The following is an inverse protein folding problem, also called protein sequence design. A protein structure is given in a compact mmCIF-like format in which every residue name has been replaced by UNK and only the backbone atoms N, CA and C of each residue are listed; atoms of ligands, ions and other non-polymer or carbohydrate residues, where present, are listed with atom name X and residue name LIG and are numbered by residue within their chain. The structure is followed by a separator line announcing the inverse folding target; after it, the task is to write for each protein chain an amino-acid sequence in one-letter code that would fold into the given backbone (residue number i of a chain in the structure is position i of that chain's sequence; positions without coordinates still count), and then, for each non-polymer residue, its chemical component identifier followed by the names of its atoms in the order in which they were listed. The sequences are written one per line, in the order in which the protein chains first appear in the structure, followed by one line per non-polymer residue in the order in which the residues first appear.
data_IF_047484562695
#
_entry.id   IF_047484562695
#
_cell.length_a   1.000
_cell.length_b   1.000
_cell.length_c   1.000
_cell.angle_alpha   90.00
_cell.angle_beta   90.00
_cell.angle_gamma   90.00
#
_symmetry.space_group_name_H-M   'P 1'
#
loop_
_entity.id
_entity.type
_entity.pdbx_description
1 polymer ?
#
# COMPACT_ATOMS: atom_id res chain seq x y z
N UNK A 1 14.69 18.30 -10.42
CA UNK A 1 13.57 17.38 -10.22
C UNK A 1 13.66 17.61 -8.66
N UNK A 2 12.52 17.54 -7.58
CA UNK A 2 12.85 17.27 -6.25
C UNK A 2 12.78 15.78 -6.06
N UNK A 3 13.74 15.12 -5.64
CA UNK A 3 13.33 13.82 -4.88
C UNK A 3 12.57 13.91 -4.02
N UNK A 4 11.09 13.46 -4.12
CA UNK A 4 10.29 13.14 -3.32
C UNK A 4 10.62 12.24 -2.51
N UNK A 5 10.81 11.90 -1.48
CA UNK A 5 11.04 10.76 -0.25
C UNK A 5 9.58 10.81 -0.02
N UNK A 6 9.15 9.42 -0.95
CA UNK A 6 7.60 8.74 -1.06
C UNK A 6 7.57 8.51 0.50
N UNK A 7 6.55 9.47 0.93
CA UNK A 7 6.00 8.68 2.66
C UNK A 7 4.68 7.46 2.10
N UNK A 8 5.03 6.75 1.59
CA UNK A 8 3.67 5.71 1.50
C UNK A 8 4.10 4.71 2.72
N UNK A 9 3.21 4.26 3.08
CA UNK A 9 3.20 3.21 4.50
C UNK A 9 2.06 2.17 3.71
N UNK A 10 2.75 1.08 4.13
CA UNK A 10 2.17 -0.27 4.20
C UNK A 10 1.80 -0.07 5.81
N UNK A 11 0.28 0.00 6.05
CA UNK A 11 -0.52 -0.08 7.62
C UNK A 11 0.13 -1.78 8.11
N UNK A 12 -0.47 -2.13 7.43
CA UNK A 12 -0.25 -4.08 7.99
C UNK A 12 0.88 -4.28 8.24
N UNK A 13 2.22 -4.08 7.27
CA UNK A 13 3.12 -4.29 7.80
C UNK A 13 4.18 -3.82 8.75
N UNK A 14 3.79 -2.08 8.69
CA UNK A 14 4.33 -1.42 9.99
C UNK A 14 3.78 -1.77 11.17
N UNK A 15 2.87 -2.24 11.04
CA UNK A 15 1.91 -2.77 12.46
C UNK A 15 3.30 -4.11 13.44
N UNK A 16 3.14 -5.06 11.88
CA UNK A 16 4.10 -6.29 12.09
C UNK A 16 5.56 -6.18 12.86
N UNK A 17 5.76 -4.94 12.24
CA UNK A 17 7.36 -4.62 13.16
C UNK A 17 7.17 -4.44 14.25
N UNK A 18 6.30 -3.44 14.71
CA UNK A 18 6.15 -2.68 16.08
C UNK A 18 5.18 -3.79 17.41
N UNK A 19 4.31 -4.75 16.61
CA UNK A 19 4.12 -6.41 17.89
C UNK A 19 4.54 -7.19 17.70
N UNK A 20 5.00 -8.16 18.62
CA UNK A 20 5.97 -9.07 18.59
C UNK A 20 5.15 -10.42 17.31
N UNK A 21 6.11 -11.10 17.23
CA UNK A 21 5.76 -12.27 15.96
C UNK A 21 5.08 -12.98 16.64
N UNK A 22 4.31 -13.22 15.87
CA UNK A 22 2.65 -13.72 15.77
C UNK A 22 1.36 -13.19 16.52
N UNK A 23 1.34 -12.12 16.94
CA UNK A 23 0.58 -11.54 17.66
C UNK A 23 -0.64 -11.03 16.23
N UNK A 24 -1.84 -11.38 17.04
CA UNK A 24 -2.77 -10.97 16.11
C UNK A 24 -3.40 -9.79 15.98
N UNK A 25 -3.26 -8.03 15.25
CA UNK A 25 -3.87 -7.37 15.54
C UNK A 25 -5.60 -7.68 16.23
N UNK A 26 -5.75 -7.21 16.12
CA UNK A 26 -7.44 -6.97 16.93
C UNK A 26 -7.91 -5.43 16.00
N UNK A 27 -9.05 -5.67 15.59
CA UNK A 27 -9.71 -4.86 14.76
C UNK A 27 -9.77 -3.28 15.75
N UNK A 28 -10.26 -3.12 16.72
CA UNK A 28 -10.20 -1.63 17.51
C UNK A 28 -8.80 -1.30 18.09
N UNK A 29 -7.68 -2.06 17.68
CA UNK A 29 -6.19 -1.74 17.44
C UNK A 29 -5.70 -1.09 16.23
N UNK A 30 -6.45 -1.66 15.28
CA UNK A 30 -6.16 -1.34 13.96
C UNK A 30 -7.09 -0.24 13.98
N UNK A 31 -8.19 -0.10 14.32
CA UNK A 31 -8.50 1.32 14.17
C UNK A 31 -8.44 2.40 14.66
N UNK A 32 -7.77 2.45 16.08
CA UNK A 32 -6.96 3.20 16.77
C UNK A 32 -5.68 4.21 15.57
N UNK A 33 -5.06 3.19 15.17
CA UNK A 33 -4.07 3.52 14.08
C UNK A 33 -4.01 4.09 13.16
N UNK A 34 -5.69 4.29 12.69
CA UNK A 34 -6.21 4.59 11.52
C UNK A 34 -6.41 5.81 12.03
N UNK A 35 -6.75 6.12 13.25
CA UNK A 35 -7.09 6.96 13.98
C UNK A 35 -6.45 8.24 13.82
N UNK A 36 -4.70 7.84 14.69
CA UNK A 36 -3.72 8.17 14.82
C UNK A 36 -3.36 8.94 13.42
N UNK A 37 -3.01 7.99 12.27
CA UNK A 37 -2.53 8.68 10.79
C UNK A 37 -3.50 9.74 10.59
N UNK A 38 -4.81 9.56 10.80
CA UNK A 38 -5.02 10.91 10.24
C UNK A 38 -5.23 12.51 11.23
N UNK A 39 -4.96 11.74 12.26
CA UNK A 39 -4.65 12.79 13.16
C UNK A 39 -3.37 13.96 13.03
N UNK A 40 -2.36 12.62 12.31
CA UNK A 40 -0.99 13.09 12.02
C UNK A 40 -0.98 13.82 10.60
N UNK A 41 -1.94 13.61 10.12
CA UNK A 41 -2.21 14.68 8.40
C UNK A 41 -1.93 13.06 7.37
N UNK A 42 -1.42 12.24 7.91
CA UNK A 42 -1.65 10.88 6.26
C UNK A 42 -3.23 10.91 6.05
N UNK A 43 -3.19 10.22 4.85
CA UNK A 43 -4.90 9.90 4.06
C UNK A 43 -4.46 8.66 3.37
N UNK A 44 -5.51 7.99 3.46
CA UNK A 44 -5.22 7.00 2.51
C UNK A 44 -5.83 6.75 1.15
N UNK A 45 -4.74 6.18 0.79
CA UNK A 45 -4.32 5.84 -0.59
C UNK A 45 -4.43 4.75 -1.34
N UNK A 46 -5.14 3.46 -0.58
CA UNK A 46 -5.28 2.21 -1.16
C UNK A 46 -6.22 2.35 -2.69
N UNK A 47 -5.59 1.70 -3.49
CA UNK A 47 -6.28 2.19 -4.82
C UNK A 47 -7.28 1.09 -5.06
N UNK A 48 -7.56 -0.10 -4.33
CA UNK A 48 -8.43 -1.12 -4.28
C UNK A 48 -9.40 -1.42 -3.10
N UNK A 49 -10.57 -1.53 -3.36
CA UNK A 49 -11.42 -2.17 -1.98
C UNK A 49 -11.08 -3.44 -1.32
N UNK A 50 -11.68 -3.28 -0.12
CA UNK A 50 -11.17 -5.16 1.14
C UNK A 50 -11.40 -6.11 0.45
N UNK A 51 -12.00 -6.44 -0.37
CA UNK A 51 -12.28 -7.77 -0.91
C UNK A 51 -11.54 -8.65 -2.21
N UNK A 52 -10.46 -7.15 -3.00
CA UNK A 52 -9.59 -7.35 -3.99
C UNK A 52 -8.25 -7.76 -2.52
N UNK A 53 -8.10 -6.93 -1.29
CA UNK A 53 -6.70 -7.35 -0.97
C UNK A 53 -6.85 -6.41 0.89
N UNK A 54 -6.28 -6.92 1.71
CA UNK A 54 -6.43 -6.73 2.83
C UNK A 54 -5.32 -5.36 3.18
N UNK A 55 -4.44 -5.10 2.24
CA UNK A 55 -3.35 -4.09 1.83
C UNK A 55 -4.47 -2.77 2.52
N UNK A 56 -3.13 -2.36 3.51
CA UNK A 56 -3.88 -0.74 3.82
C UNK A 56 -2.55 0.11 3.30
N UNK A 57 -2.77 1.37 2.27
CA UNK A 57 -1.74 2.46 1.62
C UNK A 57 -2.30 3.32 2.15
N UNK A 58 -1.40 4.37 2.89
CA UNK A 58 -1.17 5.44 3.58
C UNK A 58 0.28 6.28 3.08
N UNK A 59 -0.38 7.83 2.69
CA UNK A 59 0.31 8.67 2.59
C UNK A 59 0.62 10.09 3.28
N UNK A 60 1.35 10.23 3.77
CA UNK A 60 1.76 11.91 4.27
C UNK A 60 2.00 12.99 3.03
N UNK A 61 2.66 12.49 2.08
CA UNK A 61 3.05 13.57 0.82
C UNK A 61 2.12 14.83 1.00
N UNK A 62 2.61 15.60 0.33
CA UNK A 62 1.46 17.15 -0.21
C UNK A 62 1.20 16.91 -1.19
N UNK A 63 1.94 16.00 -2.10
CA UNK A 63 0.88 15.47 -3.58
C UNK A 63 0.68 13.89 -3.60
N UNK A 64 -0.70 13.91 -2.80
CA UNK A 64 -0.73 12.06 -2.49
C UNK A 64 -1.56 11.76 -3.89
N UNK A 65 -2.13 12.37 -4.79
CA UNK A 65 -2.24 12.14 -6.17
C UNK A 65 -1.27 10.99 -6.80
N UNK A 66 0.19 11.49 -6.72
CA UNK A 66 1.26 10.94 -7.50
C UNK A 66 1.69 9.38 -6.76
N UNK A 67 1.26 9.70 -5.84
CA UNK A 67 1.37 8.12 -4.86
C UNK A 67 -0.05 7.23 -4.74
N UNK A 68 -0.63 8.23 -5.13
CA UNK A 68 -2.09 7.25 -5.30
C UNK A 68 -1.88 6.37 -6.94
N UNK A 69 -1.79 7.65 -8.09
CA UNK A 69 -1.11 6.90 -9.59
C UNK A 69 -0.21 5.84 -9.57
N UNK A 70 0.80 6.11 -8.60
CA UNK A 70 2.00 4.59 -8.74
C UNK A 70 1.04 3.70 -8.12
N UNK A 71 -0.08 3.62 -7.29
CA UNK A 71 -0.21 2.72 -6.42
C UNK A 71 -1.09 1.65 -7.90
N UNK A 72 -2.08 2.78 -8.29
CA UNK A 72 -2.92 2.49 -9.24
C UNK A 72 -1.88 1.56 -10.28
N UNK A 73 -1.02 2.20 -10.59
CA UNK A 73 -0.07 1.51 -11.66
C UNK A 73 0.48 0.00 -11.40
N UNK A 74 0.93 0.14 -10.04
CA UNK A 74 1.27 -1.02 -9.74
C UNK A 74 -0.10 -2.23 -9.55
N UNK A 75 -1.38 -2.10 -8.72
CA UNK A 75 -2.21 -2.62 -8.80
C UNK A 75 -2.76 -3.07 -10.23
N UNK A 76 -2.74 -2.71 -11.07
CA UNK A 76 -3.12 -2.69 -12.61
C UNK A 76 -2.09 -3.60 -13.03
N UNK A 77 -0.80 -3.45 -12.46
CA UNK A 77 0.07 -4.86 -13.12
C UNK A 77 0.38 -6.10 -11.89
N UNK A 78 -1.15 -5.67 -11.10
CA UNK A 78 -1.05 -7.27 -10.13
C UNK A 78 0.59 -7.42 -9.43
N UNK A 79 1.04 -6.14 -8.85
CA UNK A 79 1.99 -6.11 -8.03
C UNK A 79 1.86 -5.93 -6.62
N UNK A 80 0.44 -5.44 -6.14
CA UNK A 80 -0.01 -5.40 -4.92
C UNK A 80 -1.41 -6.65 -4.85
N UNK A 81 -0.92 -7.20 -5.91
CA UNK A 81 -2.13 -8.66 -5.51
C UNK A 81 -1.74 -9.88 -4.24
N UNK A 82 -2.21 -10.28 -3.52
CA UNK A 82 -1.50 -11.14 -2.25
C UNK A 82 -1.75 -12.66 -3.21
N UNK A 83 -1.86 -13.08 -4.45
CA UNK A 83 -2.14 -14.16 -4.55
C UNK A 83 -0.77 -14.67 -5.33
N UNK A 84 -0.16 -15.92 -4.51
CA UNK A 84 1.04 -16.20 -4.71
C UNK A 84 1.53 -16.94 -6.23
N UNK A 85 0.21 -17.15 -6.61
CA UNK A 85 0.38 -18.19 -7.86
C UNK A 85 1.21 -18.22 -8.75
N UNK A 86 1.33 -16.54 -9.38
CA UNK A 86 2.34 -16.45 -10.31
C UNK A 86 2.96 -15.22 -10.73
N UNK A 87 3.49 -14.81 -9.79
CA UNK A 87 4.75 -13.48 -9.54
C UNK A 87 5.20 -12.86 -10.48
N UNK A 88 6.13 -13.94 -11.42
CA UNK A 88 6.77 -13.57 -12.18
C UNK A 88 5.67 -13.41 -13.65
N UNK A 89 4.81 -14.26 -14.11
CA UNK A 89 4.13 -13.71 -15.19
C UNK A 89 3.47 -12.38 -15.00
N UNK A 90 2.96 -12.13 -14.24
CA UNK A 90 2.21 -10.74 -13.83
C UNK A 90 3.24 -9.76 -14.46
N UNK A 91 4.60 -9.81 -13.30
CA UNK A 91 6.34 -9.06 -13.50
C UNK A 91 6.18 -9.12 -15.22
N UNK A 92 6.55 -9.83 -16.19
CA UNK A 92 6.89 -10.08 -17.12
C UNK A 92 5.68 -9.18 -18.34
N UNK A 93 4.39 -9.55 -18.33
CA UNK A 93 3.47 -8.65 -18.42
C UNK A 93 3.16 -7.42 -18.27
N UNK A 94 3.76 -6.63 -17.67
CA UNK A 94 4.29 -5.80 -16.91
C UNK A 94 5.18 -4.54 -17.58
N UNK A 95 6.40 -5.83 -17.41
CA UNK A 95 7.38 -5.05 -18.46
C UNK A 95 6.88 -4.76 -19.70
N UNK A 96 6.37 -5.83 -20.77
CA UNK A 96 6.26 -5.82 -22.13
C UNK A 96 5.28 -4.95 -22.30
N UNK A 97 4.29 -4.19 -21.37
CA UNK A 97 3.54 -3.04 -21.65
C UNK A 97 3.89 -1.84 -21.89
N UNK A 98 5.07 -1.81 -20.61
CA UNK A 98 6.24 -0.46 -20.35
C UNK A 98 7.60 -0.08 -21.40
N UNK A 99 7.53 -0.87 -22.23
CA UNK A 99 9.12 -1.07 -23.49
C UNK A 99 8.17 -0.77 -24.56
N UNK A 100 7.19 -1.01 -24.50
CA UNK A 100 5.82 -0.19 -26.01
C UNK A 100 6.08 1.26 -26.02
#
# INVERSE_FOLDING_TARGET
MANQKSSIIELTQKLKEIYPVGYIIKDHEFRAWKALLRHAGCIKITPFEKEDSELQFWTRSKDPDKDKDTLIQLYNCRFLQTNPEKPYKAILECISRCIR
#
